data_IF_582524470182
#
_entry.id   IF_582524470182
#
_cell.length_a   1.000
_cell.length_b   1.000
_cell.length_c   1.000
_cell.angle_alpha   90.00
_cell.angle_beta   90.00
_cell.angle_gamma   90.00
#
_symmetry.space_group_name_H-M   'P 1'
#
loop_
_entity.id
_entity.type
_entity.pdbx_description
1 polymer ?
#
# COMPACT_ATOMS: atom_id res chain seq x y z
N UNK A 1 -40.66 20.10 17.68
CA UNK A 1 -39.15 20.67 16.80
C UNK A 1 -38.14 19.47 17.07
N UNK A 2 -38.33 18.58 17.41
CA UNK A 2 -37.22 17.60 17.68
C UNK A 2 -37.81 16.23 16.45
N UNK A 3 -38.36 16.65 15.67
CA UNK A 3 -38.75 15.67 14.46
C UNK A 3 -37.93 16.17 13.09
N UNK A 4 -37.26 17.64 12.66
CA UNK A 4 -36.73 18.45 11.89
C UNK A 4 -35.46 18.64 11.54
N UNK A 5 -35.18 18.44 12.91
CA UNK A 5 -33.64 17.96 13.10
C UNK A 5 -33.08 16.54 12.85
N UNK A 6 -33.58 16.04 12.81
CA UNK A 6 -33.11 14.19 12.80
C UNK A 6 -33.25 14.10 10.98
N UNK A 7 -34.30 14.81 10.13
CA UNK A 7 -34.74 14.71 8.73
C UNK A 7 -33.43 15.77 8.14
N UNK A 8 -33.22 16.56 8.41
CA UNK A 8 -31.93 17.22 8.32
C UNK A 8 -30.63 16.92 8.80
N UNK A 9 -30.46 16.40 9.50
CA UNK A 9 -28.70 15.50 9.74
C UNK A 9 -29.10 13.80 8.75
N UNK A 10 -30.33 13.76 8.65
CA UNK A 10 -30.10 12.34 7.66
C UNK A 10 -30.44 12.91 6.06
N UNK A 11 -30.97 14.01 5.96
CA UNK A 11 -31.10 14.61 4.62
C UNK A 11 -29.31 15.38 3.93
N UNK A 12 -28.54 15.65 5.25
CA UNK A 12 -27.26 15.92 4.66
C UNK A 12 -26.30 14.40 4.50
N UNK A 13 -26.76 13.70 5.38
CA UNK A 13 -26.05 12.74 5.32
C UNK A 13 -25.97 12.02 3.95
N UNK A 14 -27.40 11.57 3.54
CA UNK A 14 -28.11 11.45 2.45
C UNK A 14 -27.71 12.63 0.98
N UNK A 15 -27.30 13.70 1.08
CA UNK A 15 -26.68 14.22 -0.06
C UNK A 15 -25.06 14.23 -0.14
N UNK A 16 -24.38 14.07 1.00
CA UNK A 16 -23.28 13.72 1.20
C UNK A 16 -23.40 11.79 0.00
N UNK A 17 -24.16 10.93 0.59
CA UNK A 17 -23.62 10.02 -0.62
C UNK A 17 -24.28 10.01 -1.72
N UNK A 18 -25.12 11.01 -2.15
CA UNK A 18 -25.93 11.54 -3.53
C UNK A 18 -24.38 12.62 -4.39
N UNK A 19 -23.68 13.14 -3.12
CA UNK A 19 -22.27 13.82 -4.08
C UNK A 19 -20.75 13.15 -4.85
N UNK A 20 -21.40 11.45 -4.43
CA UNK A 20 -20.04 11.13 -5.41
C UNK A 20 -20.79 9.98 -6.27
N UNK A 21 -21.29 10.47 -7.40
CA UNK A 21 -21.51 9.48 -8.49
C UNK A 21 -20.59 9.46 -9.45
N UNK A 22 -19.31 8.83 -8.59
CA UNK A 22 -18.42 8.97 -9.60
C UNK A 22 -19.08 7.72 -10.76
N UNK A 23 -18.58 8.76 -12.26
CA UNK A 23 -19.38 8.10 -13.67
C UNK A 23 -18.64 7.00 -14.23
N UNK A 24 -17.31 6.64 -13.20
CA UNK A 24 -16.58 5.84 -13.71
C UNK A 24 -15.95 5.47 -12.60
N UNK A 25 -15.29 4.06 -12.64
CA UNK A 25 -15.11 2.96 -11.41
C UNK A 25 -13.50 3.61 -10.90
N UNK A 26 -12.58 3.89 -11.78
CA UNK A 26 -10.69 4.33 -12.00
C UNK A 26 -10.76 5.49 -10.96
N UNK A 27 -11.14 6.48 -10.73
CA UNK A 27 -11.17 7.81 -10.00
C UNK A 27 -10.67 7.19 -8.56
N UNK A 28 -12.26 7.09 -8.16
CA UNK A 28 -11.82 6.53 -6.35
C UNK A 28 -10.88 5.02 -6.12
N UNK A 29 -10.80 4.40 -6.77
CA UNK A 29 -10.16 2.92 -6.63
C UNK A 29 -8.29 3.51 -6.87
N UNK A 30 -8.69 4.75 -7.55
CA UNK A 30 -6.45 5.43 -7.67
C UNK A 30 -6.86 6.33 -5.78
N UNK A 31 -7.67 6.76 -5.86
CA UNK A 31 -7.54 7.71 -4.51
C UNK A 31 -6.98 6.90 -3.56
N UNK A 32 -7.53 5.44 -3.72
CA UNK A 32 -7.48 4.41 -2.57
C UNK A 32 -6.30 3.97 -2.10
N UNK A 33 -5.40 4.34 -3.30
CA UNK A 33 -4.00 3.59 -2.98
C UNK A 33 -3.12 4.98 -2.14
N UNK A 34 -3.09 5.71 -2.13
CA UNK A 34 -2.93 6.61 -1.13
C UNK A 34 -3.25 6.25 0.14
N UNK A 35 -4.66 5.87 0.46
CA UNK A 35 -5.36 5.83 1.73
C UNK A 35 -4.84 4.72 2.31
N UNK A 36 -4.18 3.95 1.58
CA UNK A 36 -3.60 2.42 2.06
C UNK A 36 -2.17 2.44 2.21
N UNK A 37 -1.60 2.51 0.86
CA UNK A 37 -0.08 2.77 1.19
C UNK A 37 0.46 4.11 1.94
N UNK A 38 -0.11 5.32 2.41
CA UNK A 38 0.57 6.17 2.89
C UNK A 38 0.29 6.19 4.57
N UNK A 39 -0.71 5.05 4.84
CA UNK A 39 -0.75 4.91 6.67
C UNK A 39 0.10 3.66 6.68
N UNK A 40 0.48 2.85 5.69
CA UNK A 40 1.47 2.00 5.91
C UNK A 40 3.09 2.75 6.33
N UNK A 41 3.17 4.12 5.47
CA UNK A 41 4.24 4.62 5.40
C UNK A 41 4.46 5.90 6.68
N UNK A 42 3.28 6.37 7.19
CA UNK A 42 2.77 6.98 8.21
C UNK A 42 2.82 6.18 9.92
N UNK A 43 2.18 5.28 9.74
CA UNK A 43 2.77 4.53 11.01
C UNK A 43 3.96 4.20 11.26
N UNK A 44 4.74 4.16 10.78
CA UNK A 44 6.10 4.14 10.42
C UNK A 44 6.89 4.53 11.36
N UNK A 45 7.60 5.22 12.36
CA UNK A 45 8.64 5.79 13.48
C UNK A 45 9.51 7.08 11.68
N UNK A 46 9.30 7.67 12.06
CA UNK A 46 10.25 8.98 11.65
C UNK A 46 11.25 9.69 11.98
N UNK A 47 11.36 10.09 13.27
CA UNK A 47 11.87 10.48 14.15
C UNK A 47 12.14 10.42 15.50
N UNK A 48 13.21 10.94 16.49
CA UNK A 48 13.36 10.38 17.47
C UNK A 48 12.66 10.71 18.78
N UNK A 49 11.67 11.56 17.91
CA UNK A 49 9.78 12.08 18.92
C UNK A 49 9.04 10.46 18.82
N UNK A 50 9.50 9.79 17.65
CA UNK A 50 8.29 8.64 17.89
C UNK A 50 8.97 7.13 18.57
N UNK A 51 10.24 7.59 19.27
CA UNK A 51 11.11 6.54 20.02
C UNK A 51 10.02 5.85 21.26
N UNK A 52 9.23 6.94 21.62
CA UNK A 52 8.11 6.32 22.88
C UNK A 52 6.92 6.42 22.03
N UNK A 53 6.46 6.03 21.07
CA UNK A 53 5.24 6.00 20.87
C UNK A 53 4.96 4.47 20.71
N UNK A 54 4.34 3.53 21.47
CA UNK A 54 4.39 1.94 21.36
C UNK A 54 3.83 1.47 19.97
N UNK A 55 3.28 2.09 19.40
CA UNK A 55 2.12 2.05 18.05
C UNK A 55 2.71 1.85 17.19
N UNK A 56 4.06 3.47 17.10
CA UNK A 56 4.54 3.03 15.99
C UNK A 56 5.64 2.29 16.10
N UNK A 57 5.97 1.97 17.41
CA UNK A 57 7.03 0.84 17.38
C UNK A 57 6.79 -0.79 17.59
N UNK A 58 5.40 -1.03 17.44
CA UNK A 58 4.66 -2.54 17.26
C UNK A 58 4.82 -2.27 15.30
N UNK A 59 4.05 -1.41 15.30
CA UNK A 59 4.27 -1.30 13.44
C UNK A 59 5.43 -1.53 12.80
N UNK A 60 6.22 -0.85 13.26
CA UNK A 60 7.59 -0.92 12.70
C UNK A 60 8.57 -2.12 12.91
N UNK A 61 8.53 -3.04 14.23
CA UNK A 61 8.88 -4.43 14.16
C UNK A 61 7.95 -4.94 13.04
N UNK A 62 6.49 -4.82 13.19
CA UNK A 62 5.98 -6.12 12.03
C UNK A 62 6.63 -5.79 10.62
N UNK A 63 6.61 -4.66 10.51
CA UNK A 63 6.54 -4.04 9.15
C UNK A 63 8.50 -4.59 8.84
N UNK A 64 9.20 -4.77 9.44
CA UNK A 64 10.73 -5.22 9.73
C UNK A 64 10.44 -6.35 9.44
N UNK A 65 9.68 -7.17 10.10
CA UNK A 65 9.87 -8.24 9.90
C UNK A 65 9.10 -8.97 8.68
N UNK A 66 8.01 -8.51 7.85
CA UNK A 66 7.71 -8.57 6.81
C UNK A 66 8.63 -8.18 5.86
N UNK A 67 9.55 -6.88 5.52
CA UNK A 67 10.60 -6.85 4.96
C UNK A 67 11.77 -7.66 4.95
N UNK A 68 12.23 -8.05 6.10
CA UNK A 68 12.93 -9.73 5.94
C UNK A 68 12.66 -10.44 5.37
N UNK A 69 11.04 -11.26 5.51
CA UNK A 69 10.41 -12.14 4.62
C UNK A 69 10.51 -12.02 3.10
N UNK A 70 11.03 -10.31 2.64
CA UNK A 70 10.53 -9.98 1.18
C UNK A 70 12.02 -10.31 1.00
N UNK A 71 12.93 -9.94 1.55
CA UNK A 71 14.20 -9.75 0.97
C UNK A 71 14.76 -11.36 1.25
N UNK A 72 14.58 -12.23 1.77
CA UNK A 72 14.93 -13.65 1.89
C UNK A 72 14.53 -14.31 0.37
N UNK A 73 16.00 -14.93 0.32
CA UNK A 73 15.72 -16.58 -0.22
C UNK A 73 15.82 -17.31 -0.25
N UNK A 74 15.20 -17.76 0.68
CA UNK A 74 14.59 -18.72 1.29
C UNK A 74 13.22 -19.36 0.42
N UNK A 75 13.30 -20.45 0.12
CA UNK A 75 12.36 -20.80 -1.07
C UNK A 75 11.07 -21.29 -0.17
N UNK A 76 11.19 -21.93 0.50
CA UNK A 76 10.19 -22.94 1.65
C UNK A 76 9.43 -21.62 2.56
N UNK A 77 8.18 -21.59 2.64
CA UNK A 77 7.64 -20.50 2.80
C UNK A 77 7.72 -20.51 4.68
N UNK A 78 7.33 -21.55 5.34
CA UNK A 78 7.57 -21.81 6.82
C UNK A 78 9.09 -21.76 7.57
N UNK A 79 10.16 -22.02 7.05
CA UNK A 79 11.59 -21.32 6.83
C UNK A 79 11.57 -20.19 6.50
N UNK A 80 11.19 -19.56 5.27
CA UNK A 80 11.43 -17.90 5.54
C UNK A 80 10.60 -16.81 6.68
N UNK A 81 9.17 -17.71 7.11
CA UNK A 81 8.95 -16.91 8.05
C UNK A 81 9.74 -17.34 9.85
N UNK A 82 10.05 -18.73 9.65
CA UNK A 82 10.76 -18.33 10.75
C UNK A 82 12.42 -17.87 10.96
N UNK A 83 12.90 -17.51 9.29
CA UNK A 83 14.46 -17.05 9.40
C UNK A 83 14.16 -15.28 10.01
N UNK A 84 12.21 -14.95 9.25
CA UNK A 84 12.39 -13.45 9.34
C UNK A 84 12.27 -13.09 10.86
N UNK A 85 11.29 -14.09 11.77
CA UNK A 85 11.09 -13.62 12.96
C UNK A 85 12.71 -13.55 14.03
N UNK A 86 13.65 -14.49 13.26
CA UNK A 86 15.09 -15.07 14.13
C UNK A 86 15.90 -13.68 13.60
N UNK A 87 16.08 -13.34 12.07
CA UNK A 87 16.87 -11.88 11.47
C UNK A 87 16.09 -10.46 12.15
N UNK A 88 14.85 -10.62 12.57
CA UNK A 88 14.23 -9.16 12.86
C UNK A 88 14.23 -9.74 14.66
N UNK A 89 14.39 -10.28 15.22
CA UNK A 89 14.48 -10.43 16.68
C UNK A 89 16.26 -9.54 17.15
N UNK A 90 16.91 -10.07 16.21
CA UNK A 90 18.81 -9.13 16.23
C UNK A 90 18.50 -7.78 15.90
N UNK A 91 17.23 -7.17 15.40
CA UNK A 91 17.31 -6.00 15.09
C UNK A 91 16.90 -4.94 15.99
N UNK A 92 16.22 -5.48 17.71
CA UNK A 92 14.80 -5.45 18.03
C UNK A 92 15.74 -3.93 19.26
N UNK A 93 16.90 -4.25 19.50
CA UNK A 93 18.01 -3.03 20.12
C UNK A 93 17.73 -1.75 19.37
N UNK A 94 18.02 -1.84 18.02
CA UNK A 94 17.62 -0.51 17.34
C UNK A 94 16.26 0.55 17.42
N UNK A 95 17.03 1.67 17.70
CA UNK A 95 15.50 2.57 17.32
C UNK A 95 14.65 2.16 16.39
N UNK A 96 13.37 2.86 16.34
CA UNK A 96 12.19 2.63 15.90
C UNK A 96 12.32 3.22 14.52
N UNK A 97 12.85 4.17 14.50
CA UNK A 97 13.45 5.27 13.10
C UNK A 97 13.89 4.11 12.23
N UNK A 98 15.26 3.67 12.76
CA UNK A 98 15.82 2.89 11.80
C UNK A 98 15.70 1.29 11.73
N UNK A 99 14.86 0.96 12.19
CA UNK A 99 14.11 -0.61 12.04
C UNK A 99 12.60 -0.18 10.61
N UNK A 100 12.09 0.60 11.16
CA UNK A 100 11.15 1.55 9.96
C UNK A 100 11.72 1.56 8.39
N UNK A 101 13.09 1.94 8.53
CA UNK A 101 13.88 2.33 7.48
C UNK A 101 13.84 1.92 6.01
N UNK A 102 13.70 0.28 6.77
CA UNK A 102 13.82 -0.97 5.40
C UNK A 102 12.54 -1.15 4.58
N UNK A 103 11.34 -1.05 5.48
CA UNK A 103 9.78 -1.12 4.51
C UNK A 103 9.73 0.54 4.13
N UNK A 104 10.14 1.50 4.49
CA UNK A 104 9.82 2.38 3.84
C UNK A 104 10.64 2.67 2.66
N UNK A 105 12.15 1.93 2.33
CA UNK A 105 12.32 1.96 1.49
C UNK A 105 11.72 1.56 0.04
N UNK A 106 11.45 0.34 0.52
CA UNK A 106 10.62 -0.70 -0.20
C UNK A 106 8.94 -0.37 -0.85
N UNK A 107 8.55 0.66 0.21
CA UNK A 107 7.33 1.38 -0.35
C UNK A 107 7.82 2.85 -1.28
N UNK A 108 8.52 3.27 -0.90
CA UNK A 108 9.04 4.68 -1.90
C UNK A 108 9.57 3.81 -2.97
N UNK A 109 9.91 2.94 -3.05
CA UNK A 109 10.44 2.23 -4.44
C UNK A 109 9.27 1.66 -5.15
N UNK A 110 8.71 0.98 -4.96
CA UNK A 110 6.89 1.16 -5.08
C UNK A 110 6.02 2.03 -5.63
N UNK A 111 6.34 2.98 -5.00
CA UNK A 111 5.29 4.31 -4.89
C UNK A 111 5.98 4.75 -6.40
N UNK A 112 7.34 4.82 -6.50
CA UNK A 112 8.04 5.85 -7.94
C UNK A 112 7.72 4.84 -9.03
N UNK A 113 7.58 3.14 -8.53
CA UNK A 113 6.85 2.81 -9.97
C UNK A 113 5.42 2.77 -10.80
N UNK A 114 4.83 3.31 -9.61
CA UNK A 114 3.22 3.34 -9.68
C UNK A 114 2.80 4.66 -9.67
N UNK A 115 3.81 5.64 -9.57
CA UNK A 115 3.09 7.41 -9.57
C UNK A 115 2.73 7.77 -10.72
N UNK A 116 3.23 7.32 -11.96
CA UNK A 116 3.07 7.71 -13.13
C UNK A 116 1.54 7.50 -13.85
N UNK A 117 1.40 5.99 -13.61
CA UNK A 117 -0.09 5.62 -13.47
C UNK A 117 -0.99 5.98 -12.67
N UNK A 118 -0.82 5.97 -11.99
CA UNK A 118 -1.88 6.81 -11.00
C UNK A 118 -2.05 8.59 -11.38
N UNK A 119 -1.64 8.62 -12.06
CA UNK A 119 -1.28 10.32 -12.76
C UNK A 119 -2.36 10.20 -13.61
N UNK A 120 -1.67 8.98 -14.40
CA UNK A 120 -2.74 9.26 -16.14
C UNK A 120 -4.16 8.86 -15.85
N UNK A 121 -4.56 8.17 -14.17
CA UNK A 121 -6.00 8.21 -13.85
C UNK A 121 -6.22 8.94 -13.55
N UNK A 122 -5.76 9.79 -12.83
CA UNK A 122 -6.21 11.51 -12.60
C UNK A 122 -6.36 12.20 -13.18
N UNK A 123 -5.57 12.63 -15.08
CA UNK A 123 -5.89 12.92 -15.99
C UNK A 123 -7.17 13.14 -16.40
N UNK A 124 -7.18 11.02 -17.04
CA UNK A 124 -7.74 10.50 -17.78
C UNK A 124 -9.38 10.30 -17.23
N UNK A 125 -9.61 10.11 -16.08
CA UNK A 125 -10.53 9.49 -15.49
C UNK A 125 -10.90 10.66 -14.04
N UNK A 126 -11.33 12.07 -14.68
CA UNK A 126 -12.03 13.06 -13.48
C UNK A 126 -13.72 12.31 -13.02
N UNK A 127 -14.10 12.29 -12.02
CA UNK A 127 -15.23 12.19 -11.76
C UNK A 127 -16.03 12.06 -12.25
N UNK A 128 -16.51 13.13 -13.18
CA UNK A 128 -17.73 13.45 -13.48
C UNK A 128 -17.27 12.77 -15.50
N UNK A 129 -15.74 12.03 -15.57
CA UNK A 129 -15.88 11.38 -16.98
C UNK A 129 -16.63 10.61 -17.23
N UNK A 130 -17.77 9.58 -17.90
CA UNK A 130 -18.39 9.03 -17.86
C UNK A 130 -16.82 7.51 -17.96
N UNK A 131 -17.69 6.34 -18.08
CA UNK A 131 -16.95 5.13 -18.02
C UNK A 131 -16.26 4.58 -19.61
N UNK A 132 -16.67 5.16 -20.77
CA UNK A 132 -16.00 5.07 -22.11
C UNK A 132 -15.26 6.31 -22.08
N UNK A 133 -15.19 7.37 -21.93
CA UNK A 133 -14.17 8.30 -21.97
C UNK A 133 -13.08 7.98 -20.88
N UNK A 134 -13.21 8.13 -19.81
CA UNK A 134 -12.18 7.43 -19.07
C UNK A 134 -11.35 6.40 -19.88
N UNK A 135 -12.28 4.85 -20.10
CA UNK A 135 -10.97 4.03 -20.56
C UNK A 135 -10.50 4.56 -22.16
N UNK A 136 -11.09 5.23 -22.87
CA UNK A 136 -10.52 5.72 -23.79
C UNK A 136 -9.14 7.16 -23.99
N UNK A 137 -9.61 7.69 -22.94
CA UNK A 137 -8.16 8.48 -22.41
C UNK A 137 -7.28 7.73 -22.23
N UNK A 138 -7.35 7.14 -20.88
CA UNK A 138 -6.54 6.08 -20.32
C UNK A 138 -5.76 5.35 -21.63
N UNK A 139 -6.93 4.49 -22.00
CA UNK A 139 -5.69 4.13 -23.03
C UNK A 139 -5.03 4.94 -24.30
N UNK A 140 -5.27 6.17 -24.60
CA UNK A 140 -4.51 6.77 -25.13
C UNK A 140 -3.45 7.53 -24.61
N UNK A 141 -3.34 7.66 -23.06
CA UNK A 141 -2.07 8.43 -22.08
C UNK A 141 -1.26 6.94 -22.14
N UNK A 142 -1.48 6.01 -22.05
CA UNK A 142 -0.54 4.55 -21.60
C UNK A 142 0.15 4.76 -23.59
N UNK A 143 -0.51 4.71 -24.05
CA UNK A 143 -0.18 4.54 -25.53
C UNK A 143 0.92 5.58 -26.15
N UNK A 144 0.85 6.95 -25.47
CA UNK A 144 1.56 7.87 -25.58
C UNK A 144 2.89 7.52 -24.61
N UNK A 145 2.83 7.18 -22.95
CA UNK A 145 3.45 6.60 -22.63
C UNK A 145 4.36 5.75 -22.85
N UNK A 146 4.08 5.17 -23.52
CA UNK A 146 4.89 3.71 -23.84
C UNK A 146 6.01 4.21 -25.10
N UNK A 147 5.51 4.85 -26.10
CA UNK A 147 5.91 5.66 -27.41
C UNK A 147 6.73 6.31 -26.93
N UNK A 148 6.90 6.76 -25.64
CA UNK A 148 8.27 8.53 -25.09
C UNK A 148 8.88 7.67 -24.15
N UNK A 149 8.57 6.32 -23.36
CA UNK A 149 9.59 5.37 -22.85
C UNK A 149 8.89 3.64 -22.90
N UNK A 150 10.19 3.24 -23.37
CA UNK A 150 9.56 1.80 -23.92
C UNK A 150 9.51 0.95 -22.55
N UNK A 151 8.82 0.51 -22.69
CA UNK A 151 8.66 -0.51 -20.73
C UNK A 151 7.78 0.28 -20.21
N UNK A 152 7.00 1.53 -20.53
CA UNK A 152 6.10 2.13 -19.19
C UNK A 152 4.72 1.58 -19.21
N UNK A 153 4.34 -0.23 -20.19
CA UNK A 153 3.18 -0.83 -19.74
C UNK A 153 3.44 -2.00 -19.02
N UNK A 154 4.79 -2.14 -18.11
CA UNK A 154 5.07 -2.14 -16.70
C UNK A 154 4.94 -1.62 -15.48
N UNK A 155 5.25 -0.68 -15.77
CA UNK A 155 4.80 0.92 -14.54
C UNK A 155 3.25 0.20 -14.42
N UNK A 156 2.48 0.21 -15.52
CA UNK A 156 1.15 -0.11 -15.43
C UNK A 156 0.32 -1.36 -15.11
N UNK A 157 1.40 -2.07 -15.54
CA UNK A 157 0.99 -3.83 -14.96
C UNK A 157 1.19 -3.71 -13.51
N UNK A 158 2.80 -3.34 -12.98
CA UNK A 158 2.98 -2.92 -11.31
C UNK A 158 1.10 -2.51 -10.72
N UNK A 159 1.35 -1.23 -11.04
CA UNK A 159 0.18 -0.56 -10.80
C UNK A 159 -1.12 -1.38 -10.81
N UNK A 160 -1.58 -2.16 -11.99
CA UNK A 160 -2.70 -2.52 -11.64
C UNK A 160 -2.94 -3.57 -10.86
N UNK A 161 -1.60 -4.70 -10.54
CA UNK A 161 -1.21 -5.29 -9.44
C UNK A 161 -1.69 -5.05 -8.03
N UNK A 162 -1.28 -3.81 -7.63
CA UNK A 162 -1.22 -3.08 -6.62
C UNK A 162 -2.51 -2.75 -6.19
N UNK A 163 -3.48 -2.13 -7.23
CA UNK A 163 -4.97 -1.94 -7.07
C UNK A 163 -5.41 -3.17 -6.60
N UNK A 164 -5.28 -4.31 -7.46
CA UNK A 164 -5.68 -5.43 -6.87
C UNK A 164 -5.92 -5.87 -5.53
N UNK A 165 -4.54 -5.56 -4.95
CA UNK A 165 -3.67 -6.03 -3.96
C UNK A 165 -4.71 -5.04 -2.39
N UNK A 166 -4.57 -3.87 -3.10
CA UNK A 166 -5.05 -2.92 -2.24
C UNK A 166 -6.64 -2.96 -1.82
N UNK A 167 -7.70 -3.34 -2.79
CA UNK A 167 -8.88 -3.51 -2.60
C UNK A 167 -9.41 -4.81 -1.97
N UNK A 168 -7.89 -5.62 -1.61
CA UNK A 168 -8.58 -7.32 -1.32
C UNK A 168 -9.00 -7.17 0.20
N UNK A 169 -9.83 -7.78 0.68
CA UNK A 169 -10.31 -7.56 1.76
C UNK A 169 -9.11 -8.10 2.87
N UNK A 170 -8.38 -8.82 2.54
CA UNK A 170 -7.39 -9.46 3.48
C UNK A 170 -6.06 -8.06 3.73
N UNK A 171 -5.58 -7.67 2.66
CA UNK A 171 -4.95 -5.91 3.22
C UNK A 171 -5.76 -5.32 4.25
N UNK A 172 -6.88 -4.73 4.00
CA UNK A 172 -7.93 -4.48 4.65
C UNK A 172 -8.17 -4.86 6.38
N UNK A 173 -8.10 -6.45 6.21
CA UNK A 173 -8.21 -7.26 7.99
C UNK A 173 -6.71 -6.72 8.45
N UNK A 174 -5.70 -7.05 7.62
CA UNK A 174 -4.14 -7.31 8.27
C UNK A 174 -4.06 -5.61 8.83
N UNK A 175 -4.40 -4.64 7.93
CA UNK A 175 -3.93 -3.38 8.41
C UNK A 175 -5.19 -2.57 10.04
N UNK A 176 -5.83 -3.72 9.91
CA UNK A 176 -7.19 -3.13 11.03
C UNK A 176 -6.32 -4.12 12.19
N UNK A 177 -5.65 -5.29 12.03
CA UNK A 177 -5.28 -6.01 12.86
C UNK A 177 -4.04 -5.54 13.40
N UNK A 178 -3.12 -4.64 12.86
CA UNK A 178 -2.12 -3.65 13.13
C UNK A 178 -2.93 -2.60 14.06
N UNK A 179 -3.53 -2.08 13.79
CA UNK A 179 -3.91 -1.01 14.36
C UNK A 179 -4.64 -1.11 15.62
N UNK A 180 -4.62 -2.64 15.99
CA UNK A 180 -5.46 -3.19 17.23
C UNK A 180 -4.65 -3.88 18.22
N UNK A 181 -3.76 -4.30 17.46
CA UNK A 181 -2.85 -5.24 18.48
C UNK A 181 -1.23 -4.54 19.32
N UNK A 182 -1.25 -2.93 18.99
CA UNK A 182 -0.23 -2.44 19.54
C UNK A 182 0.17 -2.50 20.64
N UNK A 183 -0.47 -2.50 21.96
CA UNK A 183 -0.49 -2.36 22.80
C UNK A 183 1.01 -3.60 23.79
N UNK A 184 0.89 -4.48 22.98
CA UNK A 184 2.00 -5.54 23.02
C UNK A 184 3.51 -5.77 23.16
N UNK A 185 4.29 -6.48 24.02
CA UNK A 185 5.90 -6.30 23.67
C UNK A 185 6.60 -6.81 22.46
N UNK A 186 7.37 -6.26 22.19
CA UNK A 186 8.21 -6.49 21.16
C UNK A 186 8.15 -8.24 20.63
N UNK A 187 8.50 -8.88 21.75
CA UNK A 187 8.51 -10.28 21.18
C UNK A 187 6.81 -10.72 21.01
N UNK A 188 6.16 -9.87 21.45
CA UNK A 188 4.61 -10.31 21.19
C UNK A 188 4.21 -9.53 19.59
N UNK A 189 4.89 -8.60 19.02
CA UNK A 189 4.57 -8.14 17.84
C UNK A 189 5.62 -9.20 16.79
N UNK A 190 6.42 -9.54 17.34
CA UNK A 190 7.03 -10.78 16.36
C UNK A 190 6.61 -12.20 16.36
N UNK A 191 6.02 -12.62 17.58
CA UNK A 191 4.84 -13.83 17.10
C UNK A 191 3.92 -13.38 16.75
N UNK A 192 3.16 -11.87 16.62
CA UNK A 192 1.75 -11.58 15.50
C UNK A 192 2.28 -11.69 14.57
N UNK A 193 3.70 -11.12 14.08
CA UNK A 193 3.80 -11.31 12.30
C UNK A 193 3.88 -13.16 12.00
N UNK A 194 4.64 -13.86 13.31
CA UNK A 194 4.68 -15.02 12.45
C UNK A 194 3.71 -15.93 12.43
N UNK A 195 2.38 -15.59 13.08
CA UNK A 195 0.76 -16.05 13.41
C UNK A 195 0.10 -15.43 11.96
N UNK A 196 -0.13 -14.15 11.57
CA UNK A 196 -0.16 -13.54 10.38
C UNK A 196 0.45 -14.18 9.13
N UNK A 197 1.76 -14.51 9.33
CA UNK A 197 2.81 -15.03 7.98
C UNK A 197 2.25 -15.96 7.72
N UNK A 198 2.40 -16.68 8.87
CA UNK A 198 2.43 -18.60 8.51
C UNK A 198 1.36 -18.99 8.79
N UNK A 199 0.45 -18.22 9.18
CA UNK A 199 -1.24 -19.04 8.96
C UNK A 199 -2.31 -17.87 8.19
N UNK A 200 -2.78 -17.16 8.96
CA UNK A 200 -3.95 -16.29 8.90
C UNK A 200 -4.21 -15.31 6.71
N UNK A 201 -3.00 -14.40 7.21
CA UNK A 201 -2.28 -13.90 5.91
C UNK A 201 -1.33 -14.59 4.96
N UNK A 202 -0.72 -15.92 5.12
CA UNK A 202 -0.15 -16.39 4.22
C UNK A 202 0.09 -16.15 2.55
N UNK A 203 -1.12 -16.45 2.07
CA UNK A 203 -1.53 -16.33 0.76
C UNK A 203 -1.15 -14.67 1.14
N UNK A 204 -1.10 -13.54 1.75
CA UNK A 204 -1.24 -12.27 0.86
C UNK A 204 0.60 -11.52 1.51
N UNK A 205 0.95 -12.45 2.75
CA UNK A 205 2.65 -12.52 2.35
C UNK A 205 3.21 -13.18 1.16
N UNK A 206 2.68 -14.35 0.38
CA UNK A 206 2.99 -14.77 -1.07
C UNK A 206 2.95 -13.83 -1.58
N UNK A 207 1.49 -12.77 -2.13
CA UNK A 207 1.16 -11.91 -3.21
C UNK A 207 2.59 -10.76 -2.96
N UNK A 208 2.49 -10.62 -1.86
CA UNK A 208 3.50 -9.39 -1.33
C UNK A 208 5.00 -9.82 -1.54
N UNK A 209 5.12 -10.96 -1.16
CA UNK A 209 7.08 -11.19 -1.84
C UNK A 209 6.85 -11.21 -3.21
N UNK A 210 5.58 -11.63 -3.97
CA UNK A 210 6.03 -11.91 -5.76
C UNK A 210 5.82 -9.92 -6.11
N UNK A 211 5.15 -9.24 -5.40
CA UNK A 211 5.42 -8.13 -5.88
C UNK A 211 6.61 -7.77 -6.05
N UNK A 212 7.29 -7.56 -4.29
CA UNK A 212 8.64 -7.50 -4.15
C UNK A 212 9.78 -7.90 -5.15
N UNK A 213 9.30 -9.35 -5.71
CA UNK A 213 10.22 -10.02 -6.69
C UNK A 213 10.29 -9.44 -8.26
N UNK A 214 8.99 -8.78 -8.34
CA UNK A 214 8.72 -8.08 -9.75
C UNK A 214 9.73 -6.90 -9.46
N UNK A 215 9.23 -6.06 -8.53
CA UNK A 215 9.70 -5.22 -8.21
C UNK A 215 11.68 -4.79 -8.47
N UNK A 216 12.26 -5.69 -7.82
CA UNK A 216 13.26 -5.75 -7.33
C UNK A 216 14.38 -6.51 -8.56
N UNK A 217 13.47 -7.21 -9.36
CA UNK A 217 14.26 -7.63 -10.64
C UNK A 217 14.52 -7.51 -11.74
N UNK A 218 13.21 -6.51 -11.82
CA UNK A 218 12.92 -5.83 -13.33
C UNK A 218 13.05 -4.28 -13.24
N UNK A 219 13.54 -4.21 -14.26
CA UNK A 219 13.66 -2.41 -15.01
C UNK A 219 12.43 -2.04 -15.06
N UNK A 220 12.26 -0.57 -14.02
CA UNK A 220 11.34 0.12 -14.18
C UNK A 220 12.24 1.55 -14.65
N UNK A 221 12.10 1.66 -16.31
CA UNK A 221 12.97 2.85 -16.11
C UNK A 221 11.88 4.35 -16.33
N UNK A 222 10.79 3.79 -16.70
CA UNK A 222 9.52 5.34 -16.82
C UNK A 222 8.96 5.43 -15.79
N UNK A 223 9.47 6.14 -14.74
CA UNK A 223 8.83 7.20 -13.82
C UNK A 223 8.73 8.30 -13.55
N UNK A 224 7.97 8.97 -12.68
CA UNK A 224 8.07 10.86 -13.49
C UNK A 224 8.75 11.43 -13.45
N UNK A 225 9.93 11.49 -13.06
CA UNK A 225 10.93 12.22 -13.42
C UNK A 225 11.49 11.99 -15.23
N UNK A 226 11.33 10.83 -15.75
CA UNK A 226 11.60 10.59 -17.34
C UNK A 226 10.14 10.43 -18.23
N UNK A 227 9.04 11.07 -17.37
CA UNK A 227 7.74 11.31 -18.46
C UNK A 227 7.43 12.43 -17.88
N UNK A 228 6.77 13.57 -19.32
CA UNK A 228 6.45 14.87 -18.84
C UNK A 228 4.66 14.56 -17.72
N UNK A 229 5.40 15.62 -16.73
CA UNK A 229 3.89 16.09 -16.13
C UNK A 229 2.72 16.81 -16.91
N UNK A 230 1.69 16.61 -17.53
CA UNK A 230 0.93 17.11 -17.98
C UNK A 230 -0.38 17.54 -17.09
#
# INVERSE_FOLDING_TARGET
>A
MRFIIICTIFACAAVNALLHLDKNNKWRRNDEVFNVMDPFYYDLSLESGDLLDPRKRFSSIVTLAISVYLKSNETDHEKRVKESVRRTRNELDKPSDAISGTMRAILTQLRGIIDKPINDVKISCPPDADQKSCDERLRMSHDKNEATCRGYIKNVDMYERVIKLIHSKRVEELRDEINRNWRVSDDDALKYFARSAGGRHSKLMKEFKELYEIQSRESFNCNILNLPIF
#
